data_IF_190888535022
#
_entry.id   IF_190888535022
#
_cell.length_a   1.000
_cell.length_b   1.000
_cell.length_c   1.000
_cell.angle_alpha   90.00
_cell.angle_beta   90.00
_cell.angle_gamma   90.00
#
_symmetry.space_group_name_H-M   'P 1'
#
loop_
_entity.id
_entity.type
_entity.pdbx_description
1 polymer ?
#
# COMPACT_ATOMS: atom_id res chain seq x y z
N UNK A 1 6.65 -18.00 -21.17
CA UNK A 1 7.63 -16.96 -20.77
C UNK A 1 6.96 -16.43 -19.75
N UNK A 2 7.88 -15.14 -19.39
CA UNK A 2 7.49 -14.28 -18.55
C UNK A 2 6.44 -13.46 -18.99
N UNK A 3 5.66 -13.01 -17.53
CA UNK A 3 4.55 -12.14 -17.84
C UNK A 3 4.34 -10.88 -17.35
N UNK A 4 3.48 -9.80 -17.38
CA UNK A 4 4.03 -8.42 -17.44
C UNK A 4 3.07 -8.88 -15.75
N UNK A 5 3.28 -7.99 -14.55
CA UNK A 5 2.73 -8.12 -13.37
C UNK A 5 1.85 -6.89 -12.82
N UNK A 6 0.65 -7.04 -12.43
CA UNK A 6 0.16 -5.72 -11.47
C UNK A 6 0.67 -5.77 -10.14
N UNK A 7 0.95 -4.86 -9.27
CA UNK A 7 1.42 -4.94 -7.63
C UNK A 7 0.74 -4.10 -7.38
N UNK A 8 -0.07 -4.53 -6.11
CA UNK A 8 -0.93 -3.71 -5.46
C UNK A 8 -1.45 -4.24 -3.86
N UNK A 9 -1.62 -3.25 -2.84
CA UNK A 9 -2.21 -3.60 -1.47
C UNK A 9 -3.75 -3.70 -1.70
N UNK A 10 -4.00 -4.95 -1.20
CA UNK A 10 -5.36 -5.08 -0.50
C UNK A 10 -5.46 -4.89 0.93
N UNK A 11 -7.23 -4.37 1.38
CA UNK A 11 -7.56 -3.67 2.42
C UNK A 11 -7.86 -4.46 3.69
N UNK A 12 -8.02 -5.76 3.17
CA UNK A 12 -8.89 -6.79 3.89
C UNK A 12 -8.16 -8.10 4.23
N UNK A 13 -6.72 -8.42 3.73
CA UNK A 13 -5.97 -9.55 4.17
C UNK A 13 -6.19 -9.94 2.76
N UNK A 14 -4.87 -10.95 2.55
CA UNK A 14 -5.27 -11.98 1.23
C UNK A 14 -5.64 -12.73 1.48
N UNK A 15 -6.53 -13.38 1.94
CA UNK A 15 -7.25 -14.57 2.50
C UNK A 15 -8.31 -14.34 2.09
N UNK A 16 -8.83 -12.95 2.15
CA UNK A 16 -10.01 -12.37 1.60
C UNK A 16 -10.13 -12.18 0.05
N UNK A 17 -9.39 -12.23 -0.36
CA UNK A 17 -8.96 -12.19 -2.23
C UNK A 17 -9.48 -13.41 -2.76
N UNK A 18 -9.24 -14.60 -2.52
CA UNK A 18 -9.26 -15.79 -3.25
C UNK A 18 -10.09 -16.63 -1.72
N UNK A 19 -10.32 -17.99 -2.41
CA UNK A 19 -10.80 -19.42 -2.40
C UNK A 19 -9.48 -20.21 -1.53
N UNK A 20 -8.53 -19.77 -2.34
CA UNK A 20 -7.33 -20.75 -2.21
C UNK A 20 -7.06 -20.72 -0.63
N UNK A 21 -6.89 -22.39 -0.39
CA UNK A 21 -6.65 -22.09 0.96
C UNK A 21 -5.20 -22.45 1.92
N UNK A 22 -4.71 -22.30 0.49
CA UNK A 22 -2.71 -22.35 0.82
C UNK A 22 -2.40 -20.65 1.28
N UNK A 23 -3.49 -19.87 1.37
CA UNK A 23 -3.37 -17.97 1.46
C UNK A 23 -3.40 -17.96 2.84
N UNK A 24 -2.48 -17.80 3.27
CA UNK A 24 -2.54 -17.07 5.35
C UNK A 24 -3.58 -16.25 5.01
N UNK A 25 -3.95 -16.31 6.46
CA UNK A 25 -4.48 -14.75 7.25
C UNK A 25 -3.22 -13.56 7.18
N UNK A 26 -3.74 -12.21 6.76
CA UNK A 26 -2.83 -11.42 7.06
C UNK A 26 -2.76 -10.95 8.54
N UNK A 27 -1.39 -10.98 9.35
CA UNK A 27 -1.79 -10.93 10.52
C UNK A 27 -1.81 -9.74 10.91
N UNK A 28 -1.73 -8.41 10.40
CA UNK A 28 -1.79 -7.18 10.77
C UNK A 28 -2.89 -7.03 10.68
N UNK A 29 -3.64 -7.40 10.71
CA UNK A 29 -5.59 -7.24 10.05
C UNK A 29 -5.83 -7.62 12.07
N UNK A 30 -5.16 -8.56 12.90
CA UNK A 30 -5.41 -8.38 14.20
C UNK A 30 -5.35 -7.34 14.92
N UNK A 31 -4.55 -6.17 14.57
CA UNK A 31 -4.07 -5.09 15.11
C UNK A 31 -4.98 -3.83 15.43
N UNK A 32 -6.14 -4.35 13.53
CA UNK A 32 -7.16 -3.11 13.56
C UNK A 32 -8.58 -3.33 13.24
N UNK A 33 -9.20 -5.15 13.31
CA UNK A 33 -10.34 -5.90 13.48
C UNK A 33 -10.57 -6.48 14.47
N UNK A 34 -11.32 -6.54 14.73
CA UNK A 34 -11.86 -7.24 15.93
C UNK A 34 -12.26 -8.74 15.59
N UNK A 35 -12.23 -9.76 16.06
CA UNK A 35 -12.79 -11.21 16.11
C UNK A 35 -13.89 -11.26 15.32
N UNK A 36 -14.97 -10.76 14.88
CA UNK A 36 -16.04 -10.91 14.35
C UNK A 36 -16.45 -10.15 13.23
N UNK A 37 -14.73 -9.52 12.64
CA UNK A 37 -14.78 -8.84 11.72
C UNK A 37 -14.97 -9.49 10.05
N UNK A 38 -15.77 -9.25 9.20
CA UNK A 38 -15.78 -10.27 7.86
C UNK A 38 -14.72 -10.11 7.27
N UNK A 39 -13.45 -9.29 7.55
CA UNK A 39 -11.90 -10.03 7.14
C UNK A 39 -11.46 -11.09 7.36
N UNK A 40 -12.05 -12.12 8.34
CA UNK A 40 -11.62 -12.79 8.50
C UNK A 40 -12.53 -14.34 7.84
N UNK A 41 -13.42 -13.32 6.64
CA UNK A 41 -14.16 -14.96 6.14
C UNK A 41 -13.07 -15.35 4.55
N UNK A 42 -12.49 -15.94 4.35
CA UNK A 42 -11.97 -16.69 2.84
C UNK A 42 -12.87 -16.28 1.63
N UNK A 43 -12.12 -15.97 0.92
CA UNK A 43 -12.63 -15.09 -0.11
C UNK A 43 -13.60 -13.95 -0.29
N UNK A 44 -13.85 -13.38 0.88
CA UNK A 44 -15.34 -12.40 1.10
C UNK A 44 -15.46 -10.94 -0.15
N UNK A 45 -13.45 -11.30 -0.47
CA UNK A 45 -13.42 -9.84 -1.29
C UNK A 45 -13.36 -10.39 -3.15
N UNK A 46 -13.46 -11.93 -3.29
CA UNK A 46 -13.03 -12.71 -4.51
C UNK A 46 -13.46 -11.86 -5.51
N UNK A 47 -14.82 -11.44 -5.58
CA UNK A 47 -15.46 -10.54 -6.73
C UNK A 47 -14.86 -9.31 -7.02
N UNK A 48 -13.86 -8.56 -5.96
CA UNK A 48 -13.15 -7.27 -6.49
C UNK A 48 -12.04 -7.63 -6.83
N UNK A 49 -11.50 -8.80 -6.89
CA UNK A 49 -10.02 -9.03 -7.31
C UNK A 49 -10.38 -9.63 -8.96
N UNK A 50 -11.33 -10.22 -9.37
CA UNK A 50 -11.28 -10.98 -11.11
C UNK A 50 -9.74 -11.28 -11.28
N UNK A 51 -8.82 -12.05 -10.51
CA UNK A 51 -7.64 -13.04 -10.94
C UNK A 51 -7.96 -13.76 -12.11
N UNK A 52 -8.72 -14.92 -12.36
CA UNK A 52 -9.08 -14.73 -13.77
C UNK A 52 -9.46 -14.55 -14.83
N UNK A 53 -9.81 -13.28 -14.59
CA UNK A 53 -10.08 -12.60 -16.13
C UNK A 53 -8.72 -11.98 -15.97
N UNK A 54 -7.59 -11.41 -15.28
CA UNK A 54 -6.55 -10.99 -15.08
C UNK A 54 -4.95 -11.88 -15.91
N UNK A 55 -5.33 -13.35 -15.29
CA UNK A 55 -4.30 -13.90 -15.18
C UNK A 55 -5.02 -14.72 -17.21
N UNK A 56 -6.16 -14.66 -17.57
CA UNK A 56 -6.75 -15.30 -19.34
C UNK A 56 -5.99 -14.11 -19.97
N UNK A 57 -5.46 -12.62 -19.38
CA UNK A 57 -5.36 -11.72 -20.09
C UNK A 57 -3.48 -11.98 -20.36
N UNK A 58 -2.73 -13.07 -19.65
CA UNK A 58 -1.51 -13.06 -19.72
C UNK A 58 -0.92 -12.07 -18.58
N UNK A 59 -1.45 -11.69 -17.70
CA UNK A 59 -0.94 -10.92 -16.60
C UNK A 59 -1.19 -11.59 -15.38
N UNK A 60 0.42 -10.96 -14.24
CA UNK A 60 0.12 -11.53 -13.23
C UNK A 60 -0.19 -10.14 -12.05
N UNK A 61 -0.46 -11.12 -10.88
CA UNK A 61 -1.27 -9.88 -10.03
C UNK A 61 -0.15 -10.53 -8.29
N UNK A 62 0.77 -9.49 -8.22
CA UNK A 62 0.91 -10.06 -6.73
C UNK A 62 0.56 -8.80 -5.72
N UNK A 63 -0.28 -9.31 -5.05
CA UNK A 63 -0.66 -8.81 -3.70
C UNK A 63 -0.28 -9.20 -2.06
N UNK A 64 -0.38 -7.89 -1.35
CA UNK A 64 -0.21 -8.07 0.18
C UNK A 64 -1.08 -7.20 1.17
N UNK A 65 -1.59 -7.47 2.17
CA UNK A 65 -2.27 -6.66 2.85
C UNK A 65 -1.05 -5.56 3.51
N UNK A 66 -1.95 -4.38 3.11
CA UNK A 66 -0.89 -3.23 3.90
C UNK A 66 -0.92 -2.71 4.83
N UNK A 67 -1.64 -3.60 5.95
CA UNK A 67 -1.45 -4.00 7.78
C UNK A 67 -0.55 -4.58 7.77
N UNK A 68 -0.24 -5.54 7.21
CA UNK A 68 1.33 -6.27 7.33
C UNK A 68 2.52 -6.07 7.41
N UNK A 69 2.23 -4.21 6.84
CA UNK A 69 3.57 -3.54 6.35
C UNK A 69 3.44 -2.41 7.89
N UNK A 70 2.50 -1.69 7.71
CA UNK A 70 1.98 -0.48 8.77
C UNK A 70 0.43 -0.86 9.07
N UNK A 71 0.09 -1.19 10.27
CA UNK A 71 -1.33 -0.78 10.48
C UNK A 71 -1.44 0.03 10.53
N UNK A 72 -3.11 0.78 9.95
CA UNK A 72 -3.05 1.62 9.70
C UNK A 72 -4.00 2.18 10.93
N UNK A 73 -3.19 2.21 11.99
CA UNK A 73 -3.44 3.40 12.97
C UNK A 73 -2.20 4.43 13.68
N UNK A 74 -2.99 5.69 14.17
CA UNK A 74 -1.41 6.06 14.72
C UNK A 74 -0.43 5.48 15.64
N UNK A 75 -1.19 5.04 16.54
CA UNK A 75 -0.65 4.20 18.00
C UNK A 75 -0.04 2.93 17.50
N UNK A 76 0.24 2.61 16.04
CA UNK A 76 0.34 1.38 15.80
C UNK A 76 1.92 1.29 15.31
N UNK A 77 2.34 2.75 14.94
CA UNK A 77 3.59 2.66 14.42
C UNK A 77 4.89 1.66 14.66
N UNK A 78 4.75 1.34 16.23
CA UNK A 78 5.56 0.58 17.02
C UNK A 78 5.21 -1.07 16.09
N UNK A 79 4.30 -1.05 16.43
CA UNK A 79 3.67 -2.57 15.07
C UNK A 79 4.46 -2.87 13.48
N UNK A 80 5.01 -1.70 13.40
CA UNK A 80 4.97 -1.57 11.83
C UNK A 80 6.53 -2.19 11.50
N UNK A 81 6.90 -1.97 10.20
CA UNK A 81 8.40 -2.44 9.74
C UNK A 81 9.07 -1.18 10.05
N UNK A 82 8.14 -0.23 9.96
CA UNK A 82 9.00 1.05 10.31
C UNK A 82 9.96 1.35 11.36
N UNK A 83 9.98 0.07 12.67
CA UNK A 83 10.47 0.19 14.19
C UNK A 83 12.07 -0.27 13.75
N UNK A 84 11.74 -1.25 12.48
CA UNK A 84 13.40 -1.86 12.72
C UNK A 84 14.21 -0.57 11.85
N UNK A 85 14.09 0.32 11.78
CA UNK A 85 14.41 1.51 10.72
C UNK A 85 14.45 3.35 12.01
N UNK A 86 14.89 2.47 13.09
CA UNK A 86 14.97 3.59 14.06
C UNK A 86 15.21 5.34 13.71
N UNK A 87 16.89 5.52 12.66
CA UNK A 87 17.37 6.44 12.38
C UNK A 87 16.02 7.44 11.38
N UNK A 88 14.86 6.28 10.95
CA UNK A 88 14.06 7.00 9.85
C UNK A 88 13.11 7.55 10.09
N UNK A 89 12.96 7.31 11.41
CA UNK A 89 11.12 7.37 12.31
C UNK A 89 11.31 8.08 13.96
N UNK A 90 12.64 8.71 14.04
CA UNK A 90 12.46 9.77 14.95
C UNK A 90 14.19 10.32 14.53
N UNK A 91 14.03 12.26 15.20
CA UNK A 91 14.40 12.75 15.69
C UNK A 91 15.37 13.61 14.90
N UNK A 92 14.61 13.79 13.15
CA UNK A 92 15.05 14.15 12.10
C UNK A 92 14.77 15.87 12.32
N UNK A 93 15.60 16.77 12.02
CA UNK A 93 15.69 18.16 12.50
C UNK A 93 14.67 18.87 11.20
N UNK A 94 14.33 17.71 10.28
CA UNK A 94 13.62 18.64 9.34
C UNK A 94 12.44 18.27 9.16
N UNK A 95 11.41 16.90 10.36
CA UNK A 95 10.37 16.69 10.56
C UNK A 95 9.74 15.33 9.65
N UNK A 96 10.83 14.92 9.04
CA UNK A 96 10.44 14.06 7.45
C UNK A 96 10.64 12.69 7.57
N UNK A 97 10.36 12.30 9.17
CA UNK A 97 10.46 11.10 9.81
C UNK A 97 9.89 10.25 9.05
N UNK A 98 9.97 9.14 8.73
CA UNK A 98 9.16 8.26 7.73
C UNK A 98 7.59 7.61 8.51
N UNK A 99 6.92 7.74 7.38
CA UNK A 99 5.06 7.55 7.62
C UNK A 99 4.65 6.19 7.40
N UNK A 100 3.46 6.35 7.18
CA UNK A 100 3.19 4.53 7.00
C UNK A 100 2.92 5.34 5.09
N UNK A 101 2.47 6.09 4.51
CA UNK A 101 2.26 6.03 2.98
C UNK A 101 4.15 5.95 2.56
N UNK A 102 5.18 6.67 2.88
CA UNK A 102 6.34 5.89 2.79
C UNK A 102 6.67 4.29 2.70
N UNK A 103 6.51 4.31 4.32
CA UNK A 103 6.65 2.54 5.15
C UNK A 103 5.39 1.55 3.45
N UNK A 104 4.90 2.33 3.43
CA UNK A 104 3.64 1.62 2.30
C UNK A 104 3.96 1.73 1.28
N UNK A 105 5.39 2.43 0.24
CA UNK A 105 5.72 2.65 -0.50
C UNK A 105 6.85 1.80 -0.99
N UNK A 106 7.96 1.77 0.32
CA UNK A 106 8.61 0.78 0.62
C UNK A 106 8.29 -0.79 0.23
N UNK A 107 7.58 -1.01 1.38
CA UNK A 107 7.02 -2.31 0.89
C UNK A 107 6.45 -2.62 -0.37
N UNK A 108 6.12 -1.66 -0.98
CA UNK A 108 5.56 -2.35 -2.52
C UNK A 108 6.67 -2.27 -3.60
N UNK A 109 8.31 -1.52 -3.05
CA UNK A 109 9.27 -2.20 -3.55
C UNK A 109 9.89 -3.90 -2.67
N UNK A 110 9.72 -3.75 -1.89
CA UNK A 110 9.90 -5.50 -1.11
C UNK A 110 9.51 -6.41 -2.25
N UNK A 111 7.82 -6.49 -2.55
CA UNK A 111 7.43 -7.11 -3.82
C UNK A 111 8.25 -7.28 -4.86
N UNK A 112 8.85 -6.17 -5.26
CA UNK A 112 9.37 -6.25 -6.80
C UNK A 112 10.80 -7.08 -6.09
N UNK A 113 11.13 -6.97 -5.67
CA UNK A 113 12.85 -7.60 -5.04
C UNK A 113 12.44 -9.03 -5.02
N UNK A 114 10.75 -9.59 -4.16
CA UNK A 114 10.64 -11.07 -4.53
C UNK A 114 10.53 -11.53 -6.04
N UNK A 115 9.60 -10.76 -6.35
CA UNK A 115 9.03 -11.08 -8.25
C UNK A 115 10.63 -10.77 -8.85
N UNK A 116 11.51 -10.22 -8.60
CA UNK A 116 12.90 -10.73 -9.43
C UNK A 116 13.61 -12.02 -9.02
N UNK A 117 13.33 -12.56 -7.76
CA UNK A 117 13.69 -14.05 -7.34
C UNK A 117 12.43 -14.90 -8.41
N UNK A 118 11.27 -14.67 -8.62
CA UNK A 118 10.38 -15.42 -8.75
C UNK A 118 10.79 -16.23 -10.16
N UNK A 119 11.25 -15.54 -11.18
CA UNK A 119 11.95 -15.53 -12.59
C UNK A 119 10.55 -15.84 -13.79
N UNK A 120 9.38 -15.58 -13.00
CA UNK A 120 8.55 -15.69 -13.97
C UNK A 120 8.08 -14.40 -14.36
N UNK A 121 8.06 -13.19 -13.99
CA UNK A 121 8.12 -11.89 -14.26
C UNK A 121 8.40 -11.40 -15.02
N UNK A 122 7.93 -10.28 -15.99
CA UNK A 122 8.50 -9.63 -17.18
C UNK A 122 8.96 -7.96 -15.67
N UNK A 123 10.04 -8.56 -15.71
CA UNK A 123 10.35 -7.16 -14.52
C UNK A 123 10.85 -5.81 -15.60
N UNK A 124 10.47 -5.74 -16.65
CA UNK A 124 10.56 -4.58 -17.44
C UNK A 124 9.15 -4.27 -17.83
N UNK A 125 8.05 -4.73 -17.10
CA UNK A 125 6.56 -4.51 -17.21
C UNK A 125 6.04 -4.54 -16.09
N UNK A 126 6.26 -4.06 -15.17
CA UNK A 126 5.80 -3.79 -13.81
C UNK A 126 4.81 -2.77 -13.83
N UNK A 127 3.52 -2.96 -13.15
CA UNK A 127 2.24 -1.86 -13.11
C UNK A 127 2.22 -1.89 -11.20
N UNK A 128 2.38 -0.61 -10.66
CA UNK A 128 1.66 -0.21 -9.19
C UNK A 128 0.35 0.00 -9.49
N UNK A 129 -0.61 -0.12 -8.77
CA UNK A 129 -2.10 0.19 -8.82
C UNK A 129 -2.36 0.59 -7.17
N UNK A 130 -2.88 1.37 -6.40
CA UNK A 130 -3.41 1.14 -5.62
C UNK A 130 -5.19 2.38 -5.99
N UNK A 131 -5.74 1.83 -4.31
CA UNK A 131 -7.04 3.07 -4.18
C UNK A 131 -7.48 3.76 -2.77
N UNK A 132 -7.48 5.02 -3.17
CA UNK A 132 -7.46 5.47 -2.30
C UNK A 132 -6.31 5.63 -1.42
N UNK A 133 -5.53 5.78 0.39
CA UNK A 133 -4.77 6.10 0.83
C UNK A 133 -3.86 4.81 0.13
N UNK A 134 -3.89 4.27 -0.43
CA UNK A 134 -2.86 2.92 -1.52
C UNK A 134 -2.43 3.12 -2.96
N UNK A 135 -3.87 4.51 -3.16
CA UNK A 135 -3.22 5.32 -4.58
C UNK A 135 -2.29 6.20 -4.02
N UNK A 136 -1.87 6.68 -3.16
CA UNK A 136 -0.87 7.59 -2.83
C UNK A 136 0.18 6.69 -2.37
N UNK A 137 0.14 6.01 -1.76
CA UNK A 137 1.37 5.10 -1.84
C UNK A 137 1.59 4.59 -2.93
N UNK A 138 1.23 3.85 -4.09
CA UNK A 138 1.46 3.82 -5.31
C UNK A 138 1.96 4.99 -6.14
N UNK A 139 1.64 5.95 -6.06
CA UNK A 139 2.59 7.54 -6.11
C UNK A 139 3.68 7.40 -5.93
N UNK A 140 3.85 7.15 -4.05
CA UNK A 140 5.42 7.37 -3.81
C UNK A 140 6.62 6.38 -3.85
N UNK A 141 5.28 4.96 -4.04
CA UNK A 141 6.34 4.44 -4.90
C UNK A 141 7.03 4.62 -6.24
N UNK A 142 6.03 4.64 -7.29
CA UNK A 142 6.02 4.87 -8.85
C UNK A 142 7.48 6.25 -8.76
N UNK A 143 7.92 7.56 -7.68
CA UNK A 143 8.22 8.44 -7.41
C UNK A 143 9.60 7.74 -7.17
N UNK A 144 9.86 7.09 -6.05
CA UNK A 144 11.04 6.61 -5.67
C UNK A 144 11.66 4.90 -6.43
N UNK A 145 10.69 4.15 -6.73
CA UNK A 145 11.00 3.14 -7.61
C UNK A 145 11.40 2.89 -9.11
N UNK A 146 11.77 3.24 -9.90
CA UNK A 146 11.76 3.02 -11.77
C UNK A 146 11.80 1.69 -11.73
N UNK A 147 11.68 1.04 -11.34
CA UNK A 147 11.69 -0.86 -11.68
C UNK A 147 9.76 -0.66 -12.37
N UNK A 148 8.96 0.32 -11.13
CA UNK A 148 7.49 0.50 -11.56
C UNK A 148 7.33 1.59 -12.82
N UNK A 149 7.15 0.51 -13.87
CA UNK A 149 6.58 1.31 -15.52
C UNK A 149 5.60 2.05 -15.90
N UNK A 150 4.61 1.66 -14.81
CA UNK A 150 3.56 2.35 -14.51
C UNK A 150 2.74 2.31 -13.57
N UNK A 151 2.03 3.18 -13.04
CA UNK A 151 1.71 4.00 -11.92
C UNK A 151 0.06 4.14 -12.11
N UNK A 152 -0.92 3.71 -11.52
CA UNK A 152 -2.08 3.81 -11.73
C UNK A 152 -2.54 4.19 -9.64
N UNK A 153 -3.43 5.36 -10.05
CA UNK A 153 -3.12 6.41 -8.90
C UNK A 153 -4.60 6.54 -9.06
N UNK A 154 -5.60 5.27 -8.35
CA UNK A 154 -7.22 5.42 -8.02
C UNK A 154 -7.93 6.16 -7.23
N UNK A 155 -8.69 7.25 -7.54
CA UNK A 155 -9.44 7.89 -6.47
C UNK A 155 -8.35 8.24 -5.04
N UNK A 156 -7.01 8.64 -5.32
CA UNK A 156 -5.79 8.64 -4.43
C UNK A 156 -6.37 10.40 -3.38
N UNK A 157 -7.11 11.10 -3.48
CA UNK A 157 -7.43 12.70 -3.56
C UNK A 157 -6.13 13.46 -2.70
N UNK A 158 -6.17 14.08 -1.69
CA UNK A 158 -5.28 15.14 -1.17
C UNK A 158 -4.00 14.35 -0.66
N UNK A 159 -2.63 14.34 -1.11
CA UNK A 159 -1.64 13.79 -0.52
C UNK A 159 -1.38 12.59 -1.43
N UNK A 160 -2.58 12.86 -3.11
CA UNK A 160 -2.30 11.71 -3.99
C UNK A 160 -1.93 12.82 -5.21
N UNK A 161 -3.31 12.37 -6.21
CA UNK A 161 -3.18 13.08 -7.62
C UNK A 161 -4.46 13.90 -7.69
N UNK A 162 -4.40 14.65 -6.54
CA UNK A 162 -5.72 15.75 -6.86
C UNK A 162 -4.86 17.24 -6.34
N UNK A 163 -4.94 17.97 -6.58
CA UNK A 163 -4.48 19.21 -6.72
C UNK A 163 -4.37 19.68 -5.42
N UNK A 164 -3.57 19.67 -4.83
CA UNK A 164 -2.96 20.20 -3.71
C UNK A 164 -3.78 21.71 -3.17
N UNK A 165 -3.47 22.50 -4.11
CA UNK A 165 -4.07 24.03 -3.62
C UNK A 165 -5.69 24.22 -3.98
N UNK A 166 -6.47 23.20 -4.32
CA UNK A 166 -7.48 22.99 -4.24
C UNK A 166 -8.30 22.76 -3.13
N UNK A 167 -8.68 23.92 -2.42
CA UNK A 167 -9.70 23.46 -1.02
C UNK A 167 -11.02 23.18 -1.09
N UNK A 168 -10.62 21.93 -1.46
CA UNK A 168 -12.67 21.01 -1.28
C UNK A 168 -12.47 19.62 -1.05
N UNK A 169 -13.19 19.59 -0.46
CA UNK A 169 -13.36 18.38 0.29
C UNK A 169 -11.99 17.86 1.80
N UNK A 170 -10.88 17.28 1.44
CA UNK A 170 -10.22 16.35 1.65
C UNK A 170 -9.44 17.58 1.63
N UNK A 171 -8.43 18.42 2.65
CA UNK A 171 -7.24 19.23 2.69
C UNK A 171 -6.26 18.53 2.84
N UNK A 172 -4.94 19.43 3.05
CA UNK A 172 -3.62 19.17 3.35
C UNK A 172 -3.62 19.08 5.12
N UNK A 173 -4.63 20.43 5.87
CA UNK A 173 -4.38 20.91 7.13
C UNK A 173 -5.88 19.72 7.73
N UNK A 174 -6.60 19.14 7.30
CA UNK A 174 -7.58 18.44 7.20
C UNK A 174 -6.57 16.86 7.65
N UNK A 175 -6.65 16.30 6.24
CA UNK A 175 -5.33 15.09 6.70
C UNK A 175 -4.63 14.63 7.37
N UNK A 176 -3.68 15.35 7.56
CA UNK A 176 -2.09 16.17 8.19
C UNK A 176 -3.11 15.47 9.95
N UNK A 177 -3.78 16.01 10.19
CA UNK A 177 -4.88 16.46 11.76
C UNK A 177 -5.18 15.01 11.76
N UNK A 178 -5.94 14.77 11.10
CA UNK A 178 -7.12 13.36 11.03
C UNK A 178 -6.26 12.00 11.01
N UNK A 179 -5.22 11.47 10.13
CA UNK A 179 -5.14 10.94 9.05
C UNK A 179 -2.99 11.40 9.39
N UNK A 180 -2.55 11.54 10.98
CA UNK A 180 -1.32 12.01 11.24
C UNK A 180 -0.08 11.33 10.85
N UNK A 181 -0.90 9.87 11.07
CA UNK A 181 0.67 8.99 10.83
C UNK A 181 0.88 8.72 9.40
N UNK A 182 -0.25 9.41 8.52
CA UNK A 182 -0.08 9.16 7.05
C UNK A 182 1.26 9.48 6.21
N UNK A 183 1.64 10.52 6.82
CA UNK A 183 2.56 11.56 5.84
C UNK A 183 3.79 12.45 7.46
N UNK A 184 4.50 12.88 6.57
CA UNK A 184 5.69 13.30 8.13
C UNK A 184 5.26 14.39 8.49
N UNK A 185 5.61 15.16 9.57
CA UNK A 185 5.00 16.74 10.23
C UNK A 185 5.20 17.39 9.32
N UNK A 186 6.29 17.24 8.81
CA UNK A 186 6.59 18.78 8.05
C UNK A 186 5.40 18.50 6.38
N UNK A 187 4.89 17.43 6.49
CA UNK A 187 3.70 17.77 5.41
C UNK A 187 2.52 19.02 5.60
N UNK A 188 2.55 18.93 6.62
CA UNK A 188 1.84 20.09 7.68
C UNK A 188 2.26 21.48 7.10
N UNK A 189 3.29 22.29 6.95
CA UNK A 189 3.50 23.42 6.10
C UNK A 189 2.80 23.97 4.75
N UNK A 190 2.59 22.97 4.05
CA UNK A 190 1.54 22.94 2.62
C UNK A 190 0.35 23.25 2.95
N UNK A 191 -0.16 23.17 3.86
CA UNK A 191 -1.78 23.66 4.44
C UNK A 191 -2.18 24.57 4.15
#
# INVERSE_FOLDING_TARGET
GRVPVFVGYNFMGNQTTTLEPSIYYSPGLRFVHGKDSPVWTRGAQKNRWCYDKILERGYAVATMCYHDIYPDRAELRDYSVASLFPDYISGSKNHDEWEAIGVWAWGSSRIVDYLEREGRIDMSKIAIMGHSRQGKAALWSGAQDSRFKVVISNDSGCGGAALSKRVYGENIARITTVLSHWFCPAFSQYA
#
